data_IF_294370571034
#
_entry.id   IF_294370571034
#
_cell.length_a   1.000
_cell.length_b   1.000
_cell.length_c   1.000
_cell.angle_alpha   90.00
_cell.angle_beta   90.00
_cell.angle_gamma   90.00
#
_symmetry.space_group_name_H-M   'P 1'
#
loop_
_entity.id
_entity.type
_entity.pdbx_description
1 polymer ?
#
# COMPACT_ATOMS: atom_id res chain seq x y z
N UNK A 1 -14.47 7.15 -18.58
CA UNK A 1 -14.24 5.89 -18.10
C UNK A 1 -12.87 5.56 -18.59
N UNK A 2 -12.30 5.95 -19.88
CA UNK A 2 -11.15 5.40 -20.27
C UNK A 2 -9.53 5.91 -19.78
N UNK A 3 -9.96 7.34 -19.32
CA UNK A 3 -8.61 7.19 -17.74
C UNK A 3 -8.73 6.92 -16.66
N UNK A 4 -9.40 6.17 -16.25
CA UNK A 4 -9.65 5.48 -15.20
C UNK A 4 -9.47 3.91 -15.25
N UNK A 5 -9.96 3.25 -16.43
CA UNK A 5 -9.52 1.64 -16.68
C UNK A 5 -7.86 1.94 -16.74
N UNK A 6 -7.29 2.72 -17.34
CA UNK A 6 -5.78 2.93 -17.40
C UNK A 6 -5.05 3.23 -16.47
N UNK A 7 -5.64 3.87 -15.44
CA UNK A 7 -5.27 3.57 -13.87
C UNK A 7 -5.32 2.50 -13.22
N UNK A 8 -5.88 1.93 -13.53
CA UNK A 8 -6.71 0.35 -12.89
C UNK A 8 -5.68 -0.61 -12.98
N UNK A 9 -5.75 -0.82 -14.53
CA UNK A 9 -5.01 -1.39 -15.32
C UNK A 9 -3.37 -1.45 -15.08
N UNK A 10 -2.93 0.27 -14.71
CA UNK A 10 -1.54 0.69 -14.25
C UNK A 10 -1.64 -0.21 -12.72
N UNK A 11 -1.82 -0.01 -11.87
CA UNK A 11 -1.46 -0.52 -10.63
C UNK A 11 -1.77 -2.00 -10.16
N UNK A 12 -2.69 -2.61 -11.07
CA UNK A 12 -2.23 -4.50 -11.50
C UNK A 12 -1.11 -4.54 -11.97
N UNK A 13 -0.70 -4.00 -13.58
CA UNK A 13 0.17 -3.94 -13.37
C UNK A 13 1.49 -4.06 -13.09
N UNK A 14 1.69 -2.95 -11.99
CA UNK A 14 2.86 -2.17 -10.82
C UNK A 14 3.31 -3.54 -9.96
N UNK A 15 2.06 -3.91 -9.45
CA UNK A 15 2.21 -4.59 -8.37
C UNK A 15 2.42 -6.19 -8.74
N UNK A 16 1.64 -6.32 -10.08
CA UNK A 16 2.02 -8.11 -10.72
C UNK A 16 3.40 -7.75 -11.11
N UNK A 17 4.32 -6.79 -11.86
CA UNK A 17 5.73 -6.77 -11.62
C UNK A 17 6.34 -7.06 -10.71
N UNK A 18 5.86 -6.34 -9.23
CA UNK A 18 6.85 -6.51 -8.37
C UNK A 18 7.01 -7.98 -7.68
N UNK A 19 5.49 -8.47 -7.30
CA UNK A 19 5.59 -9.67 -7.26
C UNK A 19 6.18 -10.66 -8.22
N UNK A 20 5.98 -10.78 -9.28
CA UNK A 20 7.11 -11.40 -10.17
C UNK A 20 8.33 -11.19 -10.53
N UNK A 21 9.07 -9.82 -9.96
CA UNK A 21 10.15 -10.22 -9.74
C UNK A 21 10.78 -10.90 -8.37
N UNK A 22 9.84 -10.13 -7.08
CA UNK A 22 10.25 -11.48 -6.26
C UNK A 22 9.97 -12.71 -6.63
N UNK A 23 9.26 -13.48 -6.80
CA UNK A 23 9.15 -14.55 -7.64
C UNK A 23 10.55 -15.17 -8.07
N UNK A 24 11.31 -14.41 -9.32
CA UNK A 24 12.13 -14.96 -9.80
C UNK A 24 13.24 -14.56 -8.81
N UNK A 25 13.01 -13.90 -7.63
CA UNK A 25 13.87 -13.70 -7.13
C UNK A 25 14.44 -15.00 -6.12
N UNK A 26 13.07 -15.73 -5.58
CA UNK A 26 13.11 -16.76 -4.75
C UNK A 26 13.42 -17.85 -5.11
N UNK A 27 13.07 -18.10 -6.93
CA UNK A 27 13.45 -19.01 -7.64
C UNK A 27 15.08 -19.28 -7.84
N UNK A 28 15.46 -18.47 -8.17
CA UNK A 28 17.05 -17.89 -8.29
C UNK A 28 17.90 -18.79 -7.37
N UNK A 29 17.21 -18.39 -5.99
CA UNK A 29 18.12 -19.42 -4.73
C UNK A 29 18.51 -20.63 -5.02
N UNK A 30 19.43 -21.30 -4.14
CA UNK A 30 20.50 -21.79 -4.23
C UNK A 30 19.63 -22.97 -3.34
N UNK A 31 19.82 -24.35 -3.48
CA UNK A 31 19.00 -25.33 -2.67
C UNK A 31 19.21 -25.17 -1.24
N UNK A 32 20.83 -25.25 -0.92
CA UNK A 32 21.14 -24.26 0.47
C UNK A 32 20.70 -23.80 1.18
N UNK A 33 19.85 -22.16 0.28
CA UNK A 33 19.91 -21.23 0.90
C UNK A 33 18.42 -21.18 1.06
N UNK A 34 17.53 -22.19 -0.02
CA UNK A 34 15.78 -22.31 0.36
C UNK A 34 15.50 -23.17 2.06
N UNK A 35 16.65 -23.81 1.79
CA UNK A 35 16.61 -25.13 3.22
C UNK A 35 16.35 -24.54 4.41
N UNK A 36 17.12 -23.16 4.37
CA UNK A 36 17.79 -22.03 5.29
C UNK A 36 15.94 -21.60 6.33
N UNK A 37 16.05 -21.43 7.22
CA UNK A 37 15.01 -21.19 8.20
C UNK A 37 14.93 -19.54 7.14
N UNK A 38 15.73 -18.89 6.96
CA UNK A 38 15.41 -17.31 6.20
C UNK A 38 14.83 -17.83 5.09
N UNK A 39 15.15 -18.95 3.97
CA UNK A 39 14.48 -19.48 2.94
C UNK A 39 13.43 -19.73 3.03
N UNK A 40 12.94 -20.78 4.13
CA UNK A 40 11.71 -21.29 3.95
C UNK A 40 10.21 -19.36 4.86
N UNK A 41 11.35 -18.72 5.66
CA UNK A 41 10.17 -17.71 6.31
C UNK A 41 10.03 -16.82 5.01
N UNK A 42 11.10 -16.44 4.09
CA UNK A 42 11.05 -15.28 2.59
C UNK A 42 9.93 -16.03 1.58
N UNK A 43 9.69 -17.12 1.68
CA UNK A 43 8.96 -18.07 0.81
C UNK A 43 7.58 -17.83 1.03
N UNK A 44 7.51 -18.01 2.78
CA UNK A 44 6.19 -17.70 3.47
C UNK A 44 5.79 -16.87 3.37
N UNK A 45 6.62 -15.57 3.27
CA UNK A 45 6.03 -13.86 3.12
C UNK A 45 5.46 -13.79 1.69
N UNK A 46 6.37 -14.20 0.61
CA UNK A 46 6.16 -14.09 -0.47
C UNK A 46 4.95 -14.96 -0.61
N UNK A 47 4.25 -15.75 -0.40
CA UNK A 47 3.19 -16.82 -0.53
C UNK A 47 2.01 -15.81 0.22
N UNK A 48 1.63 -15.69 1.77
CA UNK A 48 1.29 -14.64 2.33
C UNK A 48 0.64 -13.32 1.53
N UNK A 49 2.07 -12.90 0.72
CA UNK A 49 1.20 -11.38 0.47
C UNK A 49 0.97 -11.76 -0.83
N UNK A 50 1.10 -12.81 -1.59
CA UNK A 50 0.79 -13.01 -2.67
C UNK A 50 -1.63 -13.30 -2.87
N UNK A 51 -1.19 -13.87 -1.76
CA UNK A 51 -2.75 -14.38 -1.13
C UNK A 51 -3.28 -12.78 -0.80
N UNK A 52 -2.51 -12.17 0.09
CA UNK A 52 -3.27 -11.29 0.55
C UNK A 52 -3.45 -10.06 -0.61
N UNK A 53 -2.91 -10.21 -2.18
CA UNK A 53 -2.95 -8.85 -3.01
C UNK A 53 -3.90 -9.57 -3.85
N UNK A 54 -4.85 -11.14 -3.71
CA UNK A 54 -5.39 -11.32 -4.69
C UNK A 54 -6.78 -10.84 -4.78
N UNK A 55 -7.20 -10.52 -3.92
CA UNK A 55 -8.89 -9.49 -3.47
C UNK A 55 -9.13 -8.01 -4.28
N UNK A 56 -7.26 -7.62 -4.41
CA UNK A 56 -7.48 -6.16 -4.77
C UNK A 56 -7.19 -6.08 -6.26
N UNK A 57 -6.84 -7.38 -6.75
CA UNK A 57 -6.58 -7.52 -8.18
C UNK A 57 -7.93 -8.07 -9.23
N UNK A 58 -9.04 -8.62 -7.88
CA UNK A 58 -10.09 -9.02 -8.51
C UNK A 58 -10.79 -7.51 -8.64
N UNK A 59 -10.76 -6.88 -7.69
CA UNK A 59 -11.36 -5.46 -7.41
C UNK A 59 -11.25 -4.21 -8.56
N UNK A 60 -9.77 -4.32 -8.85
CA UNK A 60 -8.81 -3.57 -9.93
C UNK A 60 -9.70 -3.86 -11.99
N UNK A 61 -9.77 -5.20 -11.53
CA UNK A 61 -10.14 -5.74 -12.93
C UNK A 61 -11.87 -5.59 -12.72
N UNK A 62 -12.59 -5.36 -11.70
CA UNK A 62 -14.17 -5.32 -11.65
C UNK A 62 -14.67 -4.03 -11.41
N UNK A 63 -13.25 -3.27 -11.31
CA UNK A 63 -13.94 -1.69 -11.26
C UNK A 63 -14.57 -1.23 -10.06
N UNK A 64 -14.76 -2.23 -9.07
CA UNK A 64 -15.29 -1.83 -7.90
C UNK A 64 -14.69 -1.10 -6.80
N UNK A 65 -13.38 -0.36 -6.97
CA UNK A 65 -12.33 0.40 -6.11
C UNK A 65 -13.00 1.67 -6.02
N UNK A 66 -13.28 2.48 -4.75
CA UNK A 66 -13.38 3.70 -4.80
C UNK A 66 -12.53 4.39 -4.73
N UNK A 67 -13.10 5.88 -5.32
CA UNK A 67 -11.55 6.70 -5.53
C UNK A 67 -10.44 6.81 -4.54
N UNK A 68 -11.01 7.25 -3.76
CA UNK A 68 -10.55 7.48 -2.15
C UNK A 68 -9.71 6.25 -2.06
N UNK A 69 -9.50 4.91 -2.79
CA UNK A 69 -8.64 4.02 -2.29
C UNK A 69 -7.37 3.78 -3.88
N UNK A 70 -8.08 3.90 -5.06
CA UNK A 70 -7.45 3.90 -6.49
C UNK A 70 -6.16 4.73 -6.54
N UNK A 71 -6.81 6.08 -6.33
CA UNK A 71 -5.87 7.47 -6.22
C UNK A 71 -4.28 7.53 -5.55
N UNK A 72 -4.86 7.07 -4.08
CA UNK A 72 -3.25 6.77 -3.37
C UNK A 72 -2.73 5.51 -4.00
N UNK A 73 -3.32 4.31 -4.34
CA UNK A 73 -2.57 3.35 -4.92
C UNK A 73 -1.70 3.48 -6.32
N UNK A 74 -2.73 4.59 -7.01
CA UNK A 74 -1.56 5.10 -7.99
C UNK A 74 -0.44 5.84 -7.68
N UNK A 75 -0.99 7.10 -7.16
CA UNK A 75 0.53 7.65 -6.47
C UNK A 75 1.37 6.78 -6.22
N UNK A 76 0.84 5.65 -5.19
CA UNK A 76 2.57 4.65 -4.79
C UNK A 76 2.81 4.13 -6.21
N UNK A 77 2.19 3.78 -7.16
CA UNK A 77 2.75 3.18 -8.04
C UNK A 77 3.93 3.75 -9.21
N UNK A 78 3.45 5.01 -8.85
CA UNK A 78 4.39 6.29 -9.56
C UNK A 78 5.46 6.48 -8.82
N UNK A 79 5.77 6.71 -7.58
CA UNK A 79 6.19 6.98 -6.78
C UNK A 79 7.46 5.78 -6.26
N UNK A 80 7.08 4.24 -6.95
CA UNK A 80 7.42 3.33 -7.02
C UNK A 80 8.18 3.43 -8.15
N UNK A 81 7.83 3.49 -9.39
CA UNK A 81 8.28 3.44 -10.88
C UNK A 81 9.41 4.61 -10.69
N UNK A 82 9.14 5.88 -9.97
CA UNK A 82 10.50 7.03 -9.84
C UNK A 82 11.18 6.28 -8.98
N UNK A 83 11.00 5.39 -8.21
CA UNK A 83 12.21 5.15 -7.01
C UNK A 83 12.18 6.25 -5.54
N UNK A 84 10.98 7.09 -5.71
CA UNK A 84 10.94 7.88 -4.57
C UNK A 84 10.34 6.70 -2.87
N UNK A 85 10.61 5.68 -2.56
CA UNK A 85 10.11 4.86 -1.70
C UNK A 85 9.57 5.85 -0.32
N UNK A 86 10.65 7.17 -0.08
CA UNK A 86 9.68 7.58 1.17
C UNK A 86 8.48 8.34 1.21
N UNK A 87 8.39 9.18 -0.21
CA UNK A 87 6.91 9.65 -1.32
C UNK A 87 6.23 8.37 -0.96
N UNK A 88 6.09 7.37 -1.52
CA UNK A 88 5.36 6.31 -1.50
C UNK A 88 5.23 6.08 -0.37
N UNK A 89 5.69 5.77 0.62
CA UNK A 89 5.25 5.66 2.08
C UNK A 89 4.79 6.47 2.70
N UNK A 90 4.23 7.95 2.18
CA UNK A 90 3.86 8.82 3.00
C UNK A 90 2.30 8.60 2.24
N UNK A 91 2.34 8.40 0.85
CA UNK A 91 0.45 8.01 0.28
C UNK A 91 0.49 6.74 0.70
N UNK A 92 1.03 5.65 1.26
CA UNK A 92 0.85 4.24 2.12
C UNK A 92 0.13 4.89 3.21
N UNK A 93 0.61 5.72 4.02
CA UNK A 93 0.10 6.38 5.62
C UNK A 93 -0.94 6.64 5.43
N UNK A 94 -1.50 7.45 4.50
CA UNK A 94 -3.01 8.33 3.80
C UNK A 94 -3.96 7.30 3.38
N UNK A 95 -3.31 6.33 2.44
CA UNK A 95 -4.48 5.10 2.13
C UNK A 95 -4.31 4.08 3.49
N UNK A 96 -3.79 3.89 4.45
CA UNK A 96 -3.80 2.80 5.68
C UNK A 96 -4.39 3.41 6.65
N UNK A 97 -4.62 4.87 7.00
CA UNK A 97 -5.63 5.29 7.42
C UNK A 97 -6.41 6.24 7.17
N UNK A 98 -6.92 5.63 5.65
CA UNK A 98 -8.27 6.66 5.57
C UNK A 98 -8.22 7.81 5.63
N UNK A 99 -9.40 8.27 5.23
CA UNK A 99 -10.18 10.08 5.18
C UNK A 99 -9.62 10.31 6.69
N UNK A 100 -9.35 10.11 7.67
CA UNK A 100 -9.61 10.09 9.30
C UNK A 100 -8.72 11.60 9.21
N UNK A 101 -9.49 12.56 9.68
CA UNK A 101 -9.10 14.08 9.97
C UNK A 101 -8.81 13.34 11.69
N UNK A 102 -6.88 13.54 11.12
CA UNK A 102 -5.86 13.51 12.09
C UNK A 102 -5.65 15.10 12.70
N UNK A 103 -6.04 15.79 13.75
CA UNK A 103 -5.63 16.82 14.43
C UNK A 103 -4.18 16.75 14.25
N UNK A 104 -3.53 17.07 13.44
CA UNK A 104 -1.88 17.28 13.34
C UNK A 104 -1.61 19.07 14.05
N UNK A 105 -1.91 18.87 15.71
CA UNK A 105 -1.20 20.29 16.15
C UNK A 105 -1.81 21.21 16.73
N UNK A 106 -1.30 20.98 18.04
CA UNK A 106 -1.56 22.67 18.84
C UNK A 106 -3.01 22.29 20.04
N UNK A 107 -2.31 21.77 21.25
CA UNK A 107 -2.53 21.76 22.58
C UNK A 107 -3.08 23.46 22.94
N UNK A 108 -4.13 23.73 22.27
CA UNK A 108 -4.89 25.02 22.58
C UNK A 108 -5.34 24.94 23.76
N UNK A 109 -4.77 24.91 25.07
CA UNK A 109 -4.88 25.79 26.24
C UNK A 109 -6.12 26.60 26.12
N UNK A 110 -6.81 26.46 27.51
CA UNK A 110 -7.72 26.97 28.20
C UNK A 110 -9.04 26.89 27.97
N UNK A 111 -9.90 26.33 29.54
CA UNK A 111 -10.86 25.80 30.14
C UNK A 111 -12.17 27.35 29.37
N UNK A 112 -12.10 26.88 28.46
CA UNK A 112 -13.98 27.35 28.23
C UNK A 112 -14.24 26.94 26.38
N UNK A 113 -15.41 25.54 26.61
CA UNK A 113 -15.28 25.32 24.98
C UNK A 113 -16.11 26.40 24.58
N UNK A 114 -15.88 26.76 23.23
CA UNK A 114 -16.78 27.40 22.12
C UNK A 114 -17.39 26.39 21.01
N UNK A 115 -18.55 26.37 21.02
CA UNK A 115 -19.18 25.22 20.43
C UNK A 115 -19.08 25.96 18.94
N UNK A 116 -19.20 25.23 17.91
CA UNK A 116 -19.43 25.52 16.33
C UNK A 116 -18.45 26.12 15.37
N UNK A 117 -17.94 24.50 14.59
CA UNK A 117 -17.82 24.74 13.71
C UNK A 117 -17.68 23.11 13.31
N UNK A 118 -19.20 22.92 13.04
CA UNK A 118 -19.91 21.98 12.75
C UNK A 118 -19.56 22.21 11.22
N UNK A 119 -18.85 20.81 11.00
CA UNK A 119 -18.24 19.97 9.29
C UNK A 119 -17.27 19.49 9.09
N UNK A 120 -17.32 18.78 9.78
CA UNK A 120 -15.70 18.06 9.67
C UNK A 120 -16.30 16.48 9.49
N UNK A 121 -16.03 15.71 8.18
CA UNK A 121 -17.12 15.12 7.53
C UNK A 121 -16.75 13.54 8.28
N UNK A 122 -17.30 13.59 9.99
CA UNK A 122 -16.98 12.40 10.42
C UNK A 122 -17.76 10.95 9.74
N UNK A 123 -17.17 10.27 8.77
CA UNK A 123 -17.76 9.26 8.32
C UNK A 123 -17.29 7.65 7.45
N UNK A 124 -15.91 8.46 7.08
CA UNK A 124 -15.24 7.51 5.85
C UNK A 124 -14.26 7.19 6.37
N UNK A 125 -13.39 7.46 8.01
CA UNK A 125 -12.64 6.80 8.27
C UNK A 125 -12.80 5.25 8.66
N UNK A 126 -13.70 5.18 9.05
CA UNK A 126 -14.41 3.43 9.58
C UNK A 126 -13.81 2.41 8.91
N UNK A 127 -14.06 2.79 7.21
CA UNK A 127 -14.77 1.50 6.26
C UNK A 127 -13.40 0.79 6.02
N UNK A 128 -12.39 1.42 5.96
CA UNK A 128 -11.20 0.76 5.49
C UNK A 128 -10.67 -0.08 6.94
N UNK A 129 -10.58 -0.21 7.75
CA UNK A 129 -10.63 -0.52 9.53
C UNK A 129 -11.10 -1.68 9.70
N UNK A 130 -12.79 -1.47 9.01
CA UNK A 130 -13.67 -2.99 9.23
C UNK A 130 -13.44 -3.44 8.27
N UNK A 131 -13.20 -3.35 7.34
CA UNK A 131 -13.02 -4.73 6.19
C UNK A 131 -11.62 -5.43 6.72
N UNK A 132 -11.76 -7.06 6.77
CA UNK A 132 -10.64 -7.45 7.03
C UNK A 132 -10.33 -7.64 5.45
N UNK A 133 -10.44 -7.99 4.27
CA UNK A 133 -10.33 -7.73 3.25
C UNK A 133 -8.95 -6.88 2.79
N UNK A 134 -10.07 -5.61 2.95
CA UNK A 134 -8.71 -4.37 2.87
C UNK A 134 -7.68 -4.23 3.82
N UNK A 135 -7.82 -4.88 4.76
CA UNK A 135 -6.92 -4.39 5.54
C UNK A 135 -5.53 -5.39 5.15
N UNK A 136 -5.95 -6.33 4.95
CA UNK A 136 -4.88 -7.79 3.75
C UNK A 136 -4.18 -7.29 2.90
N UNK A 137 -5.11 -6.28 2.29
CA UNK A 137 -4.67 -6.50 0.41
C UNK A 137 -3.85 -5.18 0.95
N UNK A 138 -3.80 -3.95 1.82
CA UNK A 138 -3.00 -2.64 2.67
C UNK A 138 -1.99 -3.12 3.39
N UNK A 139 -1.59 -4.69 3.78
CA UNK A 139 -0.57 -4.52 4.29
C UNK A 139 0.31 -5.43 3.16
N UNK A 140 -0.08 -6.01 2.49
CA UNK A 140 0.21 -6.72 0.80
C UNK A 140 0.77 -5.82 0.15
N UNK A 141 -0.02 -4.63 -0.29
CA UNK A 141 1.02 -3.36 -0.57
C UNK A 141 2.25 -2.45 0.15
N UNK A 142 2.44 -2.78 1.37
CA UNK A 142 3.44 -2.10 2.16
C UNK A 142 4.42 -3.09 1.75
N UNK A 143 4.03 -4.69 2.04
CA UNK A 143 5.03 -5.33 1.33
C UNK A 143 5.88 -5.29 0.15
N UNK A 144 4.83 -5.57 -0.80
CA UNK A 144 5.15 -4.92 -2.06
C UNK A 144 6.30 -3.64 -2.18
N UNK A 145 5.82 -2.17 -1.83
CA UNK A 145 6.74 -1.32 -1.58
C UNK A 145 8.07 -1.52 -0.96
N UNK A 146 8.22 -2.37 0.06
CA UNK A 146 9.89 -2.85 0.97
C UNK A 146 10.49 -3.80 -0.01
N UNK A 147 9.98 -4.74 -0.78
CA UNK A 147 10.39 -5.59 -1.22
C UNK A 147 10.42 -5.10 -3.01
N UNK A 148 10.33 -3.61 -3.53
CA UNK A 148 10.52 -3.43 -4.26
C UNK A 148 11.83 -2.29 -4.30
N UNK A 149 11.89 -1.77 -2.94
CA UNK A 149 13.04 -0.68 -2.79
C UNK A 149 14.29 -1.74 -2.57
N UNK A 150 14.08 -2.78 -1.87
CA UNK A 150 15.14 -4.22 -1.94
C UNK A 150 15.40 -4.37 -2.94
N UNK A 151 14.52 -4.82 -3.77
CA UNK A 151 15.10 -5.29 -5.33
C UNK A 151 15.51 -3.72 -6.43
N UNK A 152 15.17 -2.72 -6.13
CA UNK A 152 15.30 -1.75 -7.44
C UNK A 152 15.96 -0.31 -6.02
N UNK A 153 17.32 -0.74 -5.20
CA UNK A 153 17.95 0.62 -4.39
C UNK A 153 17.66 1.96 -5.26
N UNK A 154 17.68 2.42 -4.50
CA UNK A 154 17.77 4.29 -4.70
C UNK A 154 18.43 4.81 -3.61
N UNK A 155 18.79 6.46 -4.02
CA UNK A 155 19.50 7.21 -2.54
C UNK A 155 18.76 6.93 -1.29
N UNK A 156 19.62 6.60 -0.36
CA UNK A 156 19.35 6.60 1.63
C UNK A 156 18.05 7.43 1.33
N UNK A 157 18.29 9.34 1.48
CA UNK A 157 17.31 9.96 1.09
C UNK A 157 16.32 9.54 0.56
N UNK A 158 16.00 9.13 -0.36
CA UNK A 158 14.55 8.92 -0.59
C UNK A 158 13.89 7.05 0.01
N UNK A 159 15.10 6.72 0.26
CA UNK A 159 14.75 4.94 1.11
C UNK A 159 13.79 5.06 2.35
N UNK A 160 13.23 4.24 2.84
CA UNK A 160 12.38 4.25 4.17
C UNK A 160 12.87 2.67 4.93
#
# INVERSE_FOLDING_TARGET
>A
EDITERREEYVSATFRRCLKAWELTLAKRDRADKDTPQGLQDTGYFTQTSGFTQPLFVSLKQRTLVGDILIPLVEICNCVHAREYRVASEWYMKLSIGNAAWPMGVTSVGIHERAATNNIFCGKVAHILNNDTQRKYIQGVKRLMTKAQQLWPTDPSKSV
#
